data_IF_859840218448
#
_entry.id   IF_859840218448
#
_cell.length_a   1.000
_cell.length_b   1.000
_cell.length_c   1.000
_cell.angle_alpha   90.00
_cell.angle_beta   90.00
_cell.angle_gamma   90.00
#
_symmetry.space_group_name_H-M   'P 1'
#
loop_
_entity.id
_entity.type
_entity.pdbx_description
1 polymer ?
#
# COMPACT_ATOMS: atom_id res chain seq x y z
N UNK A 1 -6.17 9.19 -4.22
CA UNK A 1 -6.82 8.51 -5.17
C UNK A 1 -8.61 8.41 -4.22
N UNK A 2 -9.65 8.57 -5.41
CA UNK A 2 -10.89 8.27 -4.83
C UNK A 2 -11.32 7.17 -5.78
N UNK A 3 -12.56 6.09 -5.32
CA UNK A 3 -13.03 5.07 -6.18
C UNK A 3 -14.38 5.31 -6.25
N UNK A 4 -14.65 5.59 -7.27
CA UNK A 4 -15.88 5.86 -7.19
C UNK A 4 -16.65 4.51 -7.14
N UNK A 5 -17.58 4.19 -6.69
CA UNK A 5 -18.49 2.18 -6.62
C UNK A 5 -19.43 3.03 -7.76
N UNK A 6 -20.03 3.81 -8.19
CA UNK A 6 -21.03 4.06 -9.20
C UNK A 6 -20.72 3.57 -10.06
N UNK A 7 -19.10 4.00 -10.73
CA UNK A 7 -18.92 3.77 -11.66
C UNK A 7 -18.16 2.91 -12.07
N UNK A 8 -18.12 2.17 -10.88
CA UNK A 8 -17.09 0.99 -10.85
C UNK A 8 -18.25 -0.30 -11.44
N UNK A 9 -17.67 -0.89 -12.96
CA UNK A 9 -18.51 -2.02 -13.47
C UNK A 9 -17.75 -3.25 -13.18
N UNK A 10 -16.37 -3.34 -12.68
CA UNK A 10 -15.58 -4.56 -12.19
C UNK A 10 -15.01 -5.03 -13.46
N UNK A 11 -14.57 -4.76 -14.10
CA UNK A 11 -14.26 -4.79 -15.30
C UNK A 11 -12.50 -5.64 -15.61
N UNK A 12 -11.80 -5.44 -14.53
CA UNK A 12 -10.37 -6.14 -14.02
C UNK A 12 -9.71 -5.06 -14.90
N UNK A 13 -9.54 -4.23 -15.99
CA UNK A 13 -9.03 -3.51 -16.59
C UNK A 13 -7.81 -2.92 -15.82
N UNK A 14 -8.06 -2.18 -14.76
CA UNK A 14 -7.24 -1.51 -14.09
C UNK A 14 -6.21 -2.56 -13.09
N UNK A 15 -6.27 -3.54 -12.95
CA UNK A 15 -5.70 -4.97 -12.31
C UNK A 15 -4.55 -5.53 -13.29
N UNK A 16 -4.82 -5.60 -14.71
CA UNK A 16 -4.73 -5.90 -16.05
C UNK A 16 -3.78 -4.73 -16.38
N UNK A 17 -3.63 -3.49 -16.43
CA UNK A 17 -2.91 -2.81 -16.85
C UNK A 17 -1.98 -2.41 -15.48
N UNK A 18 -2.42 -2.86 -14.71
CA UNK A 18 -1.37 -2.35 -13.30
C UNK A 18 -0.44 -3.84 -13.30
N UNK A 19 -0.46 -4.98 -13.67
CA UNK A 19 0.54 -6.00 -14.14
C UNK A 19 1.34 -5.60 -15.21
N UNK A 20 0.54 -4.98 -16.56
CA UNK A 20 1.62 -5.19 -17.57
C UNK A 20 2.53 -4.20 -17.30
N UNK A 21 2.39 -3.13 -16.95
CA UNK A 21 3.05 -1.89 -16.51
C UNK A 21 4.25 -2.10 -15.32
N UNK A 22 4.05 -3.11 -14.61
CA UNK A 22 4.98 -3.29 -13.57
C UNK A 22 5.59 -4.74 -13.69
N UNK A 23 5.48 -5.62 -14.72
CA UNK A 23 5.69 -6.82 -14.76
C UNK A 23 5.50 -7.93 -13.57
N UNK A 24 4.31 -7.40 -12.87
CA UNK A 24 3.52 -8.26 -11.67
C UNK A 24 3.41 -9.75 -11.87
N UNK A 25 3.86 -10.36 -11.43
CA UNK A 25 3.74 -11.98 -11.36
C UNK A 25 2.50 -12.18 -11.60
N UNK A 26 2.20 -13.04 -12.51
CA UNK A 26 0.67 -14.01 -13.03
C UNK A 26 -0.25 -14.07 -11.72
N UNK A 27 0.26 -15.04 -10.34
CA UNK A 27 -0.18 -14.92 -9.17
C UNK A 27 -0.56 -13.63 -8.38
N UNK A 28 0.48 -13.10 -8.76
CA UNK A 28 0.11 -11.63 -7.36
C UNK A 28 -0.30 -10.10 -8.40
N UNK A 29 -0.85 -9.29 -7.23
CA UNK A 29 -1.10 -7.98 -7.61
C UNK A 29 -1.32 -6.93 -6.71
N UNK A 30 -0.89 -5.89 -7.82
CA UNK A 30 -0.59 -4.35 -6.56
C UNK A 30 -1.81 -3.66 -6.56
N UNK A 31 -3.10 -4.08 -7.18
CA UNK A 31 -4.80 -4.02 -6.83
C UNK A 31 -5.38 -4.93 -7.51
N UNK A 32 -6.24 -4.80 -6.93
CA UNK A 32 -7.19 -6.02 -7.13
C UNK A 32 -8.76 -5.47 -7.05
N UNK A 33 -10.22 -6.32 -7.87
CA UNK A 33 -11.16 -5.85 -7.67
C UNK A 33 -12.06 -7.57 -7.26
N UNK A 34 -12.58 -7.11 -5.90
CA UNK A 34 -13.74 -8.25 -5.62
C UNK A 34 -14.97 -7.54 -6.03
N UNK A 35 -15.40 -8.96 -6.10
CA UNK A 35 -17.59 -8.23 -5.97
C UNK A 35 -17.88 -8.83 -4.81
N UNK A 36 -18.92 -7.77 -4.27
CA UNK A 36 -19.51 -7.71 -3.15
C UNK A 36 -20.99 -7.87 -3.48
N UNK A 37 -21.53 -8.93 -2.50
CA UNK A 37 -23.37 -9.22 -2.67
C UNK A 37 -23.18 -10.18 -3.55
N UNK A 38 -24.45 -10.43 -3.99
CA UNK A 38 -25.61 -9.69 -3.27
C UNK A 38 -26.21 -9.68 -1.60
N UNK A 39 -26.53 -8.75 -1.09
CA UNK A 39 -26.51 -8.75 0.25
C UNK A 39 -27.82 -7.76 0.48
N UNK A 40 -28.36 -8.01 1.47
CA UNK A 40 -29.32 -6.83 1.78
C UNK A 40 -28.58 -6.56 3.04
N UNK A 41 -28.54 -5.14 2.99
CA UNK A 41 -28.07 -4.02 3.62
C UNK A 41 -29.08 -2.95 4.07
N UNK A 42 -28.68 -2.24 5.34
CA UNK A 42 -30.02 -1.53 6.45
C UNK A 42 -30.59 -0.38 5.24
N UNK A 43 -29.83 -0.52 3.84
CA UNK A 43 -30.50 1.15 2.73
C UNK A 43 -30.85 -0.04 1.65
N UNK A 44 -31.01 -1.47 1.69
CA UNK A 44 -31.68 -2.04 1.02
C UNK A 44 -30.43 -3.39 0.02
N UNK A 45 -31.20 -3.88 -0.89
CA UNK A 45 -30.37 -4.78 -1.32
C UNK A 45 -29.20 -4.31 -2.60
N UNK A 46 -28.09 -5.03 -1.99
CA UNK A 46 -27.05 -3.88 -2.75
C UNK A 46 -26.20 -5.07 -3.39
N UNK A 47 -25.02 -4.80 -4.58
CA UNK A 47 -24.28 -5.87 -4.88
C UNK A 47 -23.18 -4.66 -5.71
N UNK A 48 -22.14 -4.81 -5.56
CA UNK A 48 -21.47 -3.74 -5.96
C UNK A 48 -19.39 -4.51 -5.99
N UNK A 49 -18.54 -3.89 -6.43
CA UNK A 49 -17.33 -4.22 -6.53
C UNK A 49 -16.49 -3.25 -5.96
N UNK A 50 -15.56 -3.71 -5.37
CA UNK A 50 -14.22 -3.55 -4.55
C UNK A 50 -13.12 -3.45 -5.05
N UNK A 51 -12.25 -2.33 -5.82
CA UNK A 51 -11.40 -1.97 -6.08
C UNK A 51 -10.65 -1.45 -5.16
N UNK A 52 -9.82 -2.84 -4.72
CA UNK A 52 -8.38 -2.49 -3.58
C UNK A 52 -7.26 -1.84 -4.08
N UNK A 53 -6.10 -1.53 -3.36
CA UNK A 53 -5.27 -1.32 -3.50
C UNK A 53 -4.38 -0.80 -2.60
N UNK A 54 -2.96 -0.69 -2.03
CA UNK A 54 -2.32 -0.26 -1.06
C UNK A 54 -2.53 1.29 -1.09
N UNK A 55 -3.05 1.67 0.18
CA UNK A 55 -3.69 2.73 0.99
C UNK A 55 -2.22 4.25 0.97
N UNK A 56 -1.83 3.60 0.50
CA UNK A 56 -0.24 4.66 1.28
C UNK A 56 -0.93 5.04 2.33
N UNK A 57 -1.00 5.01 3.56
CA UNK A 57 -1.75 5.60 4.90
C UNK A 57 -0.47 6.26 5.64
N UNK A 58 -1.35 7.37 6.20
CA UNK A 58 -0.91 8.56 6.84
C UNK A 58 0.43 7.89 8.04
N UNK A 59 0.00 7.12 8.46
CA UNK A 59 0.87 6.07 9.92
C UNK A 59 1.01 4.61 8.90
N UNK A 60 1.84 4.78 8.35
CA UNK A 60 1.72 3.17 7.42
C UNK A 60 3.05 2.52 8.49
N UNK A 61 2.07 1.23 9.16
CA UNK A 61 2.06 0.42 10.31
C UNK A 61 3.51 -0.45 9.34
N UNK A 62 3.29 -0.45 8.31
CA UNK A 62 4.69 -1.40 7.34
C UNK A 62 5.77 -0.86 7.52
N UNK A 63 5.72 0.79 7.81
CA UNK A 63 6.99 1.26 7.58
C UNK A 63 7.67 1.27 9.04
N UNK A 64 7.16 0.98 10.15
CA UNK A 64 7.40 1.07 11.58
C UNK A 64 8.03 -0.31 11.69
N UNK A 65 7.99 -1.48 11.02
CA UNK A 65 7.73 -2.46 11.01
C UNK A 65 8.97 -3.27 10.22
N UNK A 66 9.72 -2.82 9.30
CA UNK A 66 10.99 -2.81 8.15
C UNK A 66 12.43 -3.30 9.26
N UNK A 67 12.60 -4.26 9.08
CA UNK A 67 13.79 -4.46 9.99
C UNK A 67 15.14 -3.67 9.40
N UNK A 68 15.16 -3.37 8.00
CA UNK A 68 16.31 -2.83 7.21
C UNK A 68 17.12 -2.07 7.69
N UNK A 69 18.27 -1.65 7.96
CA UNK A 69 19.21 -0.99 8.48
C UNK A 69 18.63 0.64 7.86
N UNK A 70 18.67 1.76 8.90
CA UNK A 70 18.01 3.17 7.87
C UNK A 70 19.25 3.93 7.98
N UNK A 71 19.12 3.83 6.73
CA UNK A 71 20.06 5.73 6.08
C UNK A 71 19.36 6.86 6.14
N UNK A 72 20.30 8.10 5.92
CA UNK A 72 19.80 9.43 5.58
C UNK A 72 19.35 9.38 4.38
N UNK A 73 18.12 9.55 3.77
CA UNK A 73 17.96 10.11 2.42
C UNK A 73 17.17 11.73 2.05
N UNK A 74 17.57 12.20 1.37
CA UNK A 74 17.10 13.92 1.05
C UNK A 74 15.77 13.37 -0.07
N UNK A 75 14.58 13.70 0.26
CA UNK A 75 13.81 14.05 -0.28
C UNK A 75 13.52 15.01 -0.97
N UNK A 76 13.11 15.48 -2.11
CA UNK A 76 12.93 17.25 -3.30
C UNK A 76 11.16 17.05 -3.36
N UNK A 77 10.87 17.79 -2.89
CA UNK A 77 9.58 18.21 -3.17
C UNK A 77 8.92 18.58 -4.22
N UNK A 78 8.87 17.78 -5.32
CA UNK A 78 8.54 18.33 -6.98
C UNK A 78 7.63 19.48 -7.31
N UNK A 79 7.87 21.40 -7.56
CA UNK A 79 7.00 22.04 -7.51
C UNK A 79 7.75 22.90 -7.03
N UNK A 80 8.00 23.11 -6.04
CA UNK A 80 8.73 24.07 -5.08
C UNK A 80 10.57 23.96 -4.51
N UNK A 81 10.74 22.84 -4.94
CA UNK A 81 12.64 22.30 -4.90
C UNK A 81 12.93 22.10 -3.13
N UNK A 82 11.27 22.19 -2.25
CA UNK A 82 12.04 22.22 -1.21
C UNK A 82 12.93 20.99 -0.90
N UNK A 83 13.85 20.81 -0.25
CA UNK A 83 14.51 19.50 0.46
C UNK A 83 14.40 19.38 2.34
N UNK A 84 14.00 17.71 2.36
CA UNK A 84 14.45 17.29 3.74
C UNK A 84 14.71 15.48 3.52
N UNK A 85 16.04 15.79 4.60
CA UNK A 85 16.66 14.79 4.90
C UNK A 85 15.96 13.62 6.37
N UNK A 86 16.09 12.92 6.27
CA UNK A 86 15.18 11.73 7.20
C UNK A 86 16.22 9.99 7.03
N UNK A 87 16.22 9.70 8.37
CA UNK A 87 16.37 8.88 8.29
C UNK A 87 15.42 7.32 8.26
N UNK A 88 15.78 6.47 7.24
CA UNK A 88 14.65 5.78 6.43
C UNK A 88 15.22 4.08 6.45
N UNK A 89 14.18 3.52 6.89
CA UNK A 89 14.58 2.16 6.18
C UNK A 89 14.40 1.89 4.99
N UNK A 90 14.21 0.73 4.24
CA UNK A 90 14.10 0.29 3.03
C UNK A 90 12.48 0.14 2.58
N UNK A 91 11.28 0.68 3.49
CA UNK A 91 10.33 1.24 3.30
C UNK A 91 10.31 2.41 3.88
N UNK A 92 9.80 3.47 3.25
CA UNK A 92 9.10 4.56 3.99
C UNK A 92 8.16 5.26 3.31
N UNK A 93 7.31 6.83 4.14
CA UNK A 93 6.33 7.37 3.76
C UNK A 93 7.30 8.67 3.29
N UNK A 94 7.08 9.20 2.21
CA UNK A 94 7.83 10.48 1.45
C UNK A 94 6.89 11.63 1.83
N UNK A 95 7.82 12.47 2.92
CA UNK A 95 7.31 13.67 2.97
C UNK A 95 6.52 14.79 2.75
N UNK A 96 6.68 14.90 1.54
CA UNK A 96 6.43 15.64 0.43
C UNK A 96 4.85 15.38 -0.01
N UNK A 97 5.01 14.27 -1.28
CA UNK A 97 3.96 13.45 -1.91
C UNK A 97 3.13 12.60 -0.86
N UNK A 98 3.45 12.03 0.34
CA UNK A 98 2.77 11.59 1.37
C UNK A 98 2.84 9.52 0.71
N UNK A 99 3.06 9.58 -0.46
CA UNK A 99 3.46 8.01 -1.11
C UNK A 99 4.12 7.07 -0.01
N UNK A 100 4.04 6.47 0.15
CA UNK A 100 4.89 4.81 1.04
C UNK A 100 5.46 4.28 -0.13
N UNK A 101 6.87 3.90 -0.11
CA UNK A 101 7.92 3.19 -0.99
C UNK A 101 8.41 2.14 -0.52
N UNK A 102 8.98 1.56 -0.98
CA UNK A 102 9.77 0.54 -1.19
C UNK A 102 10.94 0.17 -2.07
N UNK A 103 12.53 0.70 -1.53
CA UNK A 103 13.99 0.31 -2.27
C UNK A 103 13.94 -1.02 -2.35
N UNK A 104 13.81 -1.74 -3.24
CA UNK A 104 14.06 -2.73 -3.57
C UNK A 104 15.51 -3.52 -3.34
N UNK A 105 16.66 -2.93 -3.35
CA UNK A 105 17.98 -3.08 -3.20
C UNK A 105 18.17 -3.23 -1.97
N UNK A 106 17.35 -2.72 -1.21
CA UNK A 106 17.63 -2.74 0.50
C UNK A 106 16.62 -3.11 1.19
N UNK A 107 15.91 -3.87 0.39
CA UNK A 107 14.72 -4.59 0.79
C UNK A 107 15.30 -6.07 1.36
N UNK A 108 14.97 -6.79 2.37
CA UNK A 108 15.21 -7.96 2.93
C UNK A 108 14.82 -9.24 2.38
N UNK A 109 13.89 -9.10 2.02
CA UNK A 109 12.47 -10.20 1.28
C UNK A 109 11.75 -10.72 2.54
N UNK A 110 12.11 -10.06 3.93
CA UNK A 110 11.60 -11.09 5.18
C UNK A 110 10.17 -10.78 5.14
N UNK A 111 9.31 -10.64 4.34
CA UNK A 111 7.76 -10.27 4.78
C UNK A 111 7.05 -9.32 5.74
N UNK A 112 7.88 -9.27 6.86
CA UNK A 112 7.45 -8.66 7.87
C UNK A 112 6.53 -7.39 7.51
N UNK A 113 7.06 -6.33 6.55
CA UNK A 113 5.62 -5.59 6.01
C UNK A 113 4.72 -5.75 5.72
N UNK A 114 4.65 -7.21 4.98
CA UNK A 114 3.34 -7.79 4.59
C UNK A 114 2.37 -7.69 5.38
N UNK A 115 2.82 -8.68 6.57
CA UNK A 115 2.14 -9.08 7.49
C UNK A 115 1.60 -8.09 8.21
N UNK A 116 2.40 -7.03 8.37
CA UNK A 116 2.15 -5.94 9.01
C UNK A 116 0.78 -4.68 8.33
N UNK A 117 0.68 -5.12 7.11
CA UNK A 117 -0.20 -4.30 6.20
C UNK A 117 -1.81 -5.12 6.86
N UNK A 118 -2.48 -4.13 7.48
CA UNK A 118 -4.00 -4.23 8.03
C UNK A 118 -5.13 -4.60 6.34
N UNK A 119 -4.67 -3.95 5.43
CA UNK A 119 -5.38 -4.15 4.05
C UNK A 119 -4.72 -5.42 2.94
N UNK A 120 -3.79 -6.46 3.83
CA UNK A 120 -3.04 -7.04 2.65
C UNK A 120 -2.62 -6.67 1.58
N UNK A 121 -2.34 -5.37 1.12
CA UNK A 121 -1.71 -4.68 0.56
C UNK A 121 -0.29 -4.75 -0.31
N UNK A 122 0.26 -5.96 0.28
CA UNK A 122 1.77 -6.25 0.51
C UNK A 122 1.77 -7.36 0.73
N UNK A 123 2.80 -8.31 -0.23
CA UNK A 123 3.16 -9.53 -0.76
C UNK A 123 4.67 -9.69 -1.02
N UNK A 124 5.71 -10.77 -1.02
CA UNK A 124 6.91 -11.04 -1.47
C UNK A 124 7.00 -11.91 -2.90
N UNK A 125 7.52 -10.76 -3.64
CA UNK A 125 7.57 -11.51 -4.82
C UNK A 125 9.10 -11.79 -4.99
N UNK A 126 8.89 -13.36 -5.35
CA UNK A 126 10.09 -14.14 -5.69
C UNK A 126 10.89 -13.58 -6.93
N UNK A 127 10.16 -13.31 -7.42
CA UNK A 127 10.78 -12.91 -9.21
C UNK A 127 12.18 -11.80 -8.79
N UNK A 128 11.97 -10.91 -7.48
CA UNK A 128 13.02 -10.13 -7.57
C UNK A 128 13.87 -10.27 -6.35
N UNK A 129 14.93 -10.79 -6.68
CA UNK A 129 16.29 -11.24 -6.47
C UNK A 129 16.09 -12.58 -5.29
N UNK A 130 16.74 -13.35 -5.08
CA UNK A 130 17.32 -14.46 -4.38
C UNK A 130 16.53 -14.94 -3.39
N UNK A 131 16.26 -13.84 -2.48
CA UNK A 131 15.36 -13.93 -0.94
C UNK A 131 13.96 -13.61 -1.42
N UNK A 132 13.70 -12.82 -2.59
CA UNK A 132 12.27 -12.23 -3.02
C UNK A 132 12.24 -10.90 -2.73
N UNK A 133 11.70 -9.61 -3.01
CA UNK A 133 10.97 -8.07 -2.52
C UNK A 133 10.00 -8.02 -2.25
N UNK A 134 9.51 -6.95 -1.01
CA UNK A 134 8.50 -6.75 -0.76
C UNK A 134 7.99 -5.78 -1.85
N UNK A 135 6.41 -6.26 -2.36
CA UNK A 135 5.94 -5.32 -3.46
C UNK A 135 4.42 -5.06 -3.01
N UNK A 136 4.10 -3.96 -3.56
CA UNK A 136 2.90 -3.13 -3.57
C UNK A 136 2.56 -2.35 -4.66
N UNK A 137 1.38 -1.53 -4.92
CA UNK A 137 1.26 -0.21 -5.49
C UNK A 137 2.38 0.71 -5.01
N UNK A 138 2.71 1.52 -5.99
CA UNK A 138 3.77 2.77 -5.98
C UNK A 138 2.82 4.26 -5.88
N UNK A 139 1.72 4.09 -6.09
CA UNK A 139 0.54 5.04 -6.96
C UNK A 139 1.15 5.13 -8.04
N UNK A 140 2.54 4.65 -9.11
CA UNK A 140 2.80 4.76 -9.86
C UNK A 140 3.81 6.11 -10.03
N UNK A 141 4.31 6.61 -9.12
CA UNK A 141 5.32 7.34 -8.56
C UNK A 141 6.59 8.08 -9.70
N UNK A 142 6.33 7.23 -10.62
CA UNK A 142 7.68 7.10 -11.71
C UNK A 142 6.73 7.64 -12.98
N UNK A 143 5.38 7.32 -13.20
CA UNK A 143 4.69 8.01 -14.25
C UNK A 143 4.08 8.91 -13.81
N UNK A 144 3.50 9.38 -12.71
CA UNK A 144 3.29 10.60 -12.32
C UNK A 144 4.54 11.34 -12.27
N UNK A 145 5.28 11.44 -12.08
CA UNK A 145 6.85 12.22 -12.17
C UNK A 145 7.07 12.68 -13.68
N UNK A 146 6.79 11.82 -14.58
CA UNK A 146 6.92 11.72 -16.02
C UNK A 146 5.55 12.64 -16.53
N UNK A 147 4.52 13.19 -15.75
CA UNK A 147 3.55 13.48 -16.07
C UNK A 147 2.24 12.90 -16.93
N UNK A 148 2.06 11.51 -16.38
CA UNK A 148 1.25 10.50 -17.29
C UNK A 148 0.34 9.92 -15.55
N UNK A 149 -1.09 9.87 -15.83
CA UNK A 149 -1.60 9.26 -15.07
C UNK A 149 -0.91 7.72 -14.58
N UNK A 150 -1.53 7.19 -13.62
CA UNK A 150 -1.13 5.93 -13.07
C UNK A 150 -2.35 5.17 -13.77
N UNK A 151 -1.50 3.73 -14.54
CA UNK A 151 -1.70 2.63 -15.17
C UNK A 151 -3.25 2.53 -14.90
N UNK A 152 -3.57 1.87 -13.83
CA UNK A 152 -4.79 1.74 -13.30
C UNK A 152 -6.09 3.21 -13.44
N UNK A 153 -5.73 3.90 -13.38
CA UNK A 153 -6.76 5.43 -13.79
C UNK A 153 -7.17 5.76 -15.39
N UNK A 154 -5.45 5.60 -15.98
CA UNK A 154 -5.85 5.69 -17.56
C UNK A 154 -6.49 4.77 -18.58
N UNK A 155 -6.61 3.48 -17.95
CA UNK A 155 -6.87 2.22 -18.07
C UNK A 155 -8.72 2.38 -17.93
N UNK A 156 -8.98 3.16 -17.13
CA UNK A 156 -10.50 3.27 -16.07
C UNK A 156 -11.34 3.14 -17.20
N UNK A 157 -12.33 2.73 -17.71
CA UNK A 157 -12.79 2.86 -19.48
C UNK A 157 -14.64 3.67 -18.45
N UNK A 158 -14.61 3.23 -17.51
CA UNK A 158 -15.61 4.22 -16.56
C UNK A 158 -15.71 5.38 -16.10
N UNK A 159 -14.42 5.76 -15.90
CA UNK A 159 -13.63 7.05 -15.05
C UNK A 159 -13.74 7.35 -13.39
N UNK A 160 -13.80 5.34 -13.24
CA UNK A 160 -14.11 4.90 -11.71
C UNK A 160 -12.68 5.31 -10.58
N UNK A 161 -11.88 5.40 -11.06
CA UNK A 161 -10.52 5.64 -10.60
C UNK A 161 -10.05 6.95 -10.87
N UNK A 162 -9.59 8.09 -9.63
CA UNK A 162 -9.38 9.19 -10.00
C UNK A 162 -8.54 9.60 -8.97
N UNK A 163 -7.36 9.90 -9.22
CA UNK A 163 -6.43 10.32 -8.79
C UNK A 163 -5.98 11.74 -8.85
N UNK A 164 -5.05 12.20 -7.65
CA UNK A 164 -4.60 13.48 -7.88
C UNK A 164 -4.14 13.96 -6.38
N UNK A 165 -3.66 15.40 -6.57
CA UNK A 165 -3.39 16.00 -4.67
C UNK A 165 -4.57 15.99 -3.92
N UNK A 166 -4.61 15.72 -2.86
CA UNK A 166 -5.29 15.80 -1.86
C UNK A 166 -5.52 17.43 -1.08
N UNK A 167 -4.29 17.70 -0.81
CA UNK A 167 -3.53 19.19 -0.59
C UNK A 167 -3.86 20.48 -1.36
N UNK A 168 -4.04 20.06 -2.68
CA UNK A 168 -4.71 20.93 -3.92
C UNK A 168 -6.69 20.96 -3.83
N UNK A 169 -7.33 21.88 -3.12
CA UNK A 169 -8.61 21.90 -2.59
C UNK A 169 -9.80 21.94 -4.10
N UNK A 170 -8.71 22.38 -5.42
CA UNK A 170 -9.54 22.16 -6.88
C UNK A 170 -8.99 20.87 -7.59
N UNK A 171 -8.69 20.23 -6.97
CA UNK A 171 -8.43 18.41 -7.25
C UNK A 171 -9.75 17.71 -7.43
N UNK A 172 -9.57 17.01 -8.49
CA UNK A 172 -10.71 15.81 -8.54
C UNK A 172 -11.16 15.02 -7.27
N UNK A 173 -10.12 15.02 -6.83
CA UNK A 173 -10.34 14.33 -5.45
C UNK A 173 -10.28 14.64 -4.18
N UNK A 174 -10.23 15.98 -4.37
CA UNK A 174 -10.80 16.91 -3.15
C UNK A 174 -12.26 17.08 -3.28
N UNK A 175 -12.63 16.95 -4.65
CA UNK A 175 -14.09 17.59 -4.42
C UNK A 175 -14.85 16.31 -4.24
N UNK A 176 -14.68 15.34 -5.07
CA UNK A 176 -15.43 13.89 -4.66
C UNK A 176 -14.92 13.54 -2.60
N UNK A 177 -13.73 14.27 -1.90
CA UNK A 177 -13.92 13.94 -0.50
C UNK A 177 -14.93 15.32 0.16
N UNK A 178 -15.07 16.08 -0.25
CA UNK A 178 -15.79 17.32 -0.06
C UNK A 178 -17.73 16.82 -0.52
N UNK A 179 -17.90 15.82 -1.20
CA UNK A 179 -19.22 15.29 -1.79
C UNK A 179 -19.22 13.88 -0.37
N UNK A 180 -18.36 13.09 0.21
CA UNK A 180 -18.31 12.62 1.80
C UNK A 180 -18.20 10.83 0.86
N UNK A 181 -16.69 11.32 -0.10
CA UNK A 181 -16.07 9.69 -0.01
C UNK A 181 -15.39 9.52 1.36
N UNK A 182 -15.39 8.30 1.43
CA UNK A 182 -15.25 7.91 2.66
C UNK A 182 -13.99 6.83 3.24
N UNK A 183 -13.11 6.90 4.11
CA UNK A 183 -11.85 6.27 4.09
C UNK A 183 -12.21 4.93 4.95
N UNK A 184 -11.18 3.54 4.52
CA UNK A 184 -11.65 2.34 5.43
C UNK A 184 -11.08 2.47 6.56
N UNK A 185 -11.75 2.61 7.04
CA UNK A 185 -10.83 2.73 8.94
C UNK A 185 -11.76 2.16 9.42
N UNK A 186 -10.97 1.29 10.96
CA UNK A 186 -12.07 1.06 11.62
C UNK A 186 -11.70 1.43 12.76
N UNK A 187 -12.58 1.56 14.16
CA UNK A 187 -11.74 2.07 15.11
C UNK A 187 -10.32 1.55 15.91
N UNK A 188 -10.34 0.14 15.40
CA UNK A 188 -9.04 -0.43 16.21
C UNK A 188 -7.43 -0.29 15.08
N UNK A 189 -7.90 0.43 14.30
CA UNK A 189 -6.92 0.52 12.85
C UNK A 189 -6.80 2.09 12.41
N UNK A 190 -6.53 2.78 13.17
CA UNK A 190 -6.79 4.16 13.03
C UNK A 190 -5.78 4.93 12.37
N UNK A 191 -4.92 4.38 11.04
CA UNK A 191 -3.83 4.81 10.29
C UNK A 191 -3.96 5.77 9.50
N UNK A 192 -4.92 6.16 9.19
CA UNK A 192 -5.42 7.36 7.83
C UNK A 192 -5.17 6.58 6.42
N UNK A 193 -6.24 5.93 5.95
CA UNK A 193 -5.77 5.85 4.67
C UNK A 193 -6.27 6.87 3.35
N UNK A 194 -5.27 6.71 2.76
CA UNK A 194 -5.45 7.64 1.49
C UNK A 194 -6.05 7.78 0.60
N UNK A 195 -6.49 5.93 0.03
CA UNK A 195 -7.54 5.99 -1.05
C UNK A 195 -8.89 5.94 -0.19
N UNK A 196 -9.94 6.57 -0.82
CA UNK A 196 -11.34 6.91 -0.60
C UNK A 196 -12.22 6.56 -1.41
N UNK A 197 -13.50 5.74 -1.01
CA UNK A 197 -14.55 5.31 -1.74
C UNK A 197 -15.69 6.33 -1.72
N UNK A 198 -16.25 6.36 -2.88
CA UNK A 198 -17.58 7.13 -3.25
C UNK A 198 -18.23 6.64 -3.34
N UNK A 199 -20.13 6.35 -3.42
CA UNK A 199 -20.84 6.12 -3.71
C UNK A 199 -22.12 6.09 -3.09
N UNK A 200 -23.38 5.08 -3.31
CA UNK A 200 -24.65 5.45 -2.40
C UNK A 200 -24.35 4.52 -1.45
N UNK A 201 -25.45 4.59 -0.20
CA UNK A 201 -25.04 4.49 0.74
C UNK A 201 -25.48 2.71 0.81
N UNK A 202 -25.91 1.94 0.41
CA UNK A 202 -26.22 0.58 0.33
C UNK A 202 -24.74 -0.07 0.02
N UNK A 203 -24.46 0.16 -1.30
CA UNK A 203 -22.74 0.05 -1.85
C UNK A 203 -21.68 0.54 -0.68
N UNK A 204 -21.78 1.42 -0.22
CA UNK A 204 -20.44 1.66 0.78
C UNK A 204 -20.93 1.17 1.73
N UNK A 205 -21.64 0.72 2.40
CA UNK A 205 -22.05 0.21 3.64
C UNK A 205 -21.89 -1.58 3.52
N UNK A 206 -22.08 -2.20 2.06
CA UNK A 206 -21.49 -3.19 2.03
C UNK A 206 -20.13 -3.56 1.92
N UNK A 207 -19.81 -2.66 1.43
CA UNK A 207 -17.61 -2.51 1.92
C UNK A 207 -17.07 -2.03 2.70
N UNK A 208 -17.78 -1.22 3.85
CA UNK A 208 -17.39 -1.32 4.73
C UNK A 208 -16.96 -2.65 5.44
N UNK A 209 -18.89 -3.17 5.69
CA UNK A 209 -18.89 -4.43 6.58
C UNK A 209 -18.08 -5.67 5.82
N UNK A 210 -17.99 -5.79 5.02
CA UNK A 210 -16.66 -6.65 4.77
C UNK A 210 -15.38 -6.55 4.19
N UNK A 211 -14.86 -5.56 4.10
CA UNK A 211 -13.17 -4.80 4.23
C UNK A 211 -13.16 -4.09 4.66
N UNK A 212 -13.73 -3.58 5.91
CA UNK A 212 -12.56 -2.83 6.30
C UNK A 212 -11.76 -3.42 7.60
N UNK A 213 -10.77 -2.66 7.92
CA UNK A 213 -9.51 -3.44 8.21
C UNK A 213 -9.75 -3.95 10.06
N UNK A 214 -9.46 -5.32 9.99
CA UNK A 214 -9.17 -5.77 11.48
C UNK A 214 -7.99 -5.58 12.19
N UNK A 215 -7.98 -5.45 13.55
CA UNK A 215 -6.20 -5.40 14.07
C UNK A 215 -5.88 -6.74 13.63
N UNK A 216 -4.01 -6.34 13.83
CA UNK A 216 -3.31 -7.48 13.03
C UNK A 216 -3.85 -8.66 14.47
N UNK A 217 -3.51 -10.38 14.02
CA UNK A 217 -3.64 -10.77 14.64
C UNK A 217 -2.36 -11.12 15.50
N UNK A 218 -2.69 -10.95 16.83
CA UNK A 218 -1.76 -11.20 18.32
C UNK A 218 -0.38 -11.83 17.52
N UNK A 219 -0.43 -13.11 16.84
CA UNK A 219 0.63 -13.18 16.58
C UNK A 219 1.44 -13.08 15.06
N UNK A 220 0.60 -12.37 14.70
CA UNK A 220 1.86 -11.26 13.88
C UNK A 220 2.33 -10.08 14.58
N UNK A 221 1.97 -9.55 15.95
CA UNK A 221 2.93 -8.29 16.54
C UNK A 221 3.46 -9.44 17.23
N UNK A 222 3.66 -10.65 17.72
CA UNK A 222 4.61 -11.35 18.64
C UNK A 222 6.12 -11.45 17.64
N UNK A 223 5.77 -12.05 16.19
CA UNK A 223 6.70 -11.90 15.18
C UNK A 223 7.45 -10.42 15.09
N UNK A 224 6.99 -9.40 14.56
CA UNK A 224 7.10 -8.19 14.56
C UNK A 224 8.19 -7.46 16.20
N UNK A 225 7.92 -7.82 17.10
CA UNK A 225 8.29 -7.90 18.46
C UNK A 225 9.63 -8.39 18.22
N UNK A 226 9.47 -9.99 17.74
CA UNK A 226 10.81 -10.61 18.18
C UNK A 226 12.03 -10.08 17.39
N UNK A 227 11.41 -9.69 15.92
CA UNK A 227 12.25 -9.26 15.25
C UNK A 227 12.48 -7.60 15.86
N UNK A 228 12.00 -6.78 16.33
CA UNK A 228 12.68 -5.73 16.81
C UNK A 228 13.72 -6.17 18.30
N UNK A 229 13.50 -7.24 19.04
CA UNK A 229 14.27 -6.90 19.84
C UNK A 229 15.71 -8.07 19.49
N UNK A 230 15.48 -8.65 18.82
CA UNK A 230 16.76 -9.73 18.17
C UNK A 230 17.53 -8.62 17.35
N UNK A 231 17.39 -7.70 16.81
CA UNK A 231 18.05 -6.50 16.04
C UNK A 231 19.37 -6.21 16.88
N UNK A 232 19.63 -5.51 18.21
CA UNK A 232 20.61 -5.48 18.90
C UNK A 232 21.60 -6.73 19.27
N UNK A 233 21.13 -7.79 19.03
CA UNK A 233 21.80 -9.35 19.08
C UNK A 233 22.66 -9.21 17.77
N UNK A 234 22.25 -9.58 17.10
CA UNK A 234 22.61 -9.48 15.37
C UNK A 234 23.52 -8.51 15.23
N UNK A 235 23.81 -7.46 15.72
CA UNK A 235 24.25 -6.01 15.36
C UNK A 235 25.93 -6.07 16.26
N UNK A 236 25.70 -7.15 17.38
CA UNK A 236 26.79 -7.79 18.25
C UNK A 236 27.39 -8.57 17.33
N UNK A 237 27.04 -9.70 16.69
CA UNK A 237 27.61 -10.88 15.64
C UNK A 237 28.52 -10.23 15.00
N UNK A 238 27.48 -9.38 13.52
CA UNK A 238 27.89 -8.98 12.74
C UNK A 238 29.12 -7.85 12.76
N UNK A 239 29.80 -7.89 13.56
CA UNK A 239 31.79 -7.22 13.86
C UNK A 239 32.36 -8.12 14.19
N UNK A 240 32.25 -9.26 14.40
CA UNK A 240 33.40 -10.55 14.78
C UNK A 240 32.97 -11.69 14.29
N UNK A 241 33.68 -12.62 13.39
CA UNK A 241 34.57 -13.92 13.09
C UNK A 241 33.30 -14.17 11.73
N UNK A 242 34.20 -14.13 10.75
CA UNK A 242 34.25 -15.23 9.26
C UNK A 242 34.23 -16.55 10.34
N UNK A 243 33.10 -17.69 10.17
CA UNK A 243 33.14 -18.99 10.78
C UNK A 243 33.16 -19.62 9.04
N UNK A 244 34.01 -19.84 8.31
CA UNK A 244 34.31 -20.64 7.12
C UNK A 244 35.18 -21.56 7.88
N UNK A 245 34.28 -22.89 7.89
CA UNK A 245 35.56 -23.86 8.86
C UNK A 245 35.02 -24.44 9.91
N UNK A 246 34.50 -25.72 10.18
CA UNK A 246 34.61 -27.07 10.86
C UNK A 246 33.05 -27.36 10.80
N UNK A 247 32.83 -28.58 9.73
CA UNK A 247 32.21 -29.45 9.50
C UNK A 247 32.77 -30.77 8.50
N UNK A 248 34.10 -30.81 8.89
CA UNK A 248 34.90 -32.30 7.80
C UNK A 248 35.70 -32.76 9.20
N UNK A 249 35.18 -34.14 9.88
CA UNK A 249 35.80 -34.17 11.25
C UNK A 249 34.64 -35.01 12.16
#
# INVERSE_FOLDING_TARGET
MVIDLEKCIGCHACAVACKAEWDVPADKGRNWVKRLGPSNTPHGLASTYYPGLCNHCDQPACVAVCPADPVAMTFTEAGTGKTKTMEVAATWKDPFDGTVQIDKERCLGCGACADACPYSARYVNPALGEDGKADKCTFCVERVAAGLEPACVQTCLAGARIFGDLNDPKSEVAKYVKKGAVKMESDAVKIGPNVRYFGNRRDLHLLTESSTPQVMPEASMRRIMMAKMLRPLTKKAGTKNGLLGILTG
#
